data_IF_788056859152
#
_entry.id   IF_788056859152
#
_cell.length_a   1.000
_cell.length_b   1.000
_cell.length_c   1.000
_cell.angle_alpha   90.00
_cell.angle_beta   90.00
_cell.angle_gamma   90.00
#
_symmetry.space_group_name_H-M   'P 1'
#
loop_
_entity.id
_entity.type
_entity.pdbx_description
1 polymer ?
#
# COMPACT_ATOMS: atom_id res chain seq x y z
N UNK A 1 3.09 1.03 18.42
CA UNK A 1 3.85 1.59 17.56
C UNK A 1 2.98 2.25 16.14
N UNK A 2 3.35 3.04 15.68
CA UNK A 2 2.64 3.94 14.61
C UNK A 2 3.31 3.99 13.10
N UNK A 3 2.58 3.28 12.61
CA UNK A 3 3.85 2.90 11.29
C UNK A 3 3.23 3.76 9.85
N UNK A 4 3.65 4.67 9.41
CA UNK A 4 3.57 5.35 8.05
C UNK A 4 3.92 4.32 6.88
N UNK A 5 2.33 3.96 6.19
CA UNK A 5 3.09 3.17 4.76
C UNK A 5 2.26 3.93 3.53
N UNK A 6 2.92 4.76 2.94
CA UNK A 6 2.88 5.69 1.84
C UNK A 6 2.82 4.77 0.87
N UNK A 7 1.80 5.07 0.36
CA UNK A 7 1.39 4.14 -1.19
C UNK A 7 0.65 5.12 -2.24
N UNK A 8 1.28 4.23 -3.83
CA UNK A 8 0.77 5.08 -4.73
C UNK A 8 -0.91 5.21 -4.86
N UNK A 9 -1.77 6.33 -5.72
CA UNK A 9 -3.32 5.75 -5.37
C UNK A 9 -3.70 4.39 -6.52
N UNK A 10 -2.59 4.07 -7.57
CA UNK A 10 -3.15 2.92 -8.00
C UNK A 10 -1.95 2.18 -8.13
N UNK A 11 -1.55 1.01 -8.69
CA UNK A 11 -0.93 0.20 -9.44
C UNK A 11 0.73 -0.06 -8.29
N UNK A 12 0.60 -0.36 -6.87
CA UNK A 12 1.28 -1.18 -6.69
C UNK A 12 1.37 -2.65 -6.25
N UNK A 13 2.46 -3.29 -5.43
CA UNK A 13 2.24 -4.27 -5.74
C UNK A 13 1.60 -5.09 -4.55
N UNK A 14 0.99 -5.77 -4.66
CA UNK A 14 -0.05 -6.29 -3.72
C UNK A 14 0.59 -6.99 -2.33
N UNK A 15 1.68 -8.08 -2.47
CA UNK A 15 2.60 -8.31 -1.51
C UNK A 15 3.28 -7.39 -0.84
N UNK A 16 3.53 -6.48 -1.28
CA UNK A 16 4.62 -5.22 -0.62
C UNK A 16 3.74 -4.38 0.14
N UNK A 17 2.32 -4.05 0.14
CA UNK A 17 1.46 -3.28 0.37
C UNK A 17 0.52 -4.52 1.88
N UNK A 18 0.28 -5.33 1.12
CA UNK A 18 -0.54 -6.30 2.34
C UNK A 18 -0.04 -7.61 3.12
N UNK A 19 1.42 -7.91 2.94
CA UNK A 19 2.09 -8.66 3.16
C UNK A 19 2.54 -7.76 5.20
N UNK A 20 3.34 -6.91 4.81
CA UNK A 20 3.60 -6.30 5.78
C UNK A 20 2.25 -5.21 6.84
N UNK A 21 1.30 -5.09 5.85
CA UNK A 21 0.01 -4.86 6.96
C UNK A 21 -0.30 -5.55 7.53
N UNK A 22 -0.50 -7.10 7.13
CA UNK A 22 -0.85 -8.32 7.66
C UNK A 22 -0.13 -7.92 9.36
N UNK A 23 1.40 -8.26 8.93
CA UNK A 23 2.31 -8.73 9.96
C UNK A 23 2.50 -7.34 11.57
N UNK A 24 2.44 -6.44 10.47
CA UNK A 24 2.34 -4.89 11.59
C UNK A 24 0.98 -5.08 12.38
N UNK A 25 -0.19 -5.40 11.95
CA UNK A 25 -1.81 -5.53 12.75
C UNK A 25 -2.08 -6.55 13.28
N UNK A 26 -0.90 -7.26 12.79
CA UNK A 26 -1.41 -8.73 13.66
C UNK A 26 -0.21 -8.68 15.38
N UNK A 27 0.88 -8.07 15.02
CA UNK A 27 1.84 -7.39 16.06
C UNK A 27 1.28 -6.16 17.04
N UNK A 28 -0.17 -5.96 16.71
CA UNK A 28 -0.84 -4.62 17.23
C UNK A 28 -0.17 -3.48 17.21
N UNK A 29 0.01 -3.05 16.31
CA UNK A 29 0.64 -1.83 15.79
C UNK A 29 -0.14 -1.17 14.81
N UNK A 30 -0.37 0.24 14.54
CA UNK A 30 -1.62 0.94 14.06
C UNK A 30 -0.57 1.08 12.76
N UNK A 31 -0.94 0.89 11.73
CA UNK A 31 -0.49 1.64 10.32
C UNK A 31 -1.38 2.53 9.44
N UNK A 32 -0.90 3.20 9.32
CA UNK A 32 -1.39 4.75 8.55
C UNK A 32 -1.21 4.78 7.38
N UNK A 33 -2.28 4.50 6.29
CA UNK A 33 -1.92 4.38 4.76
C UNK A 33 -1.94 6.00 4.63
N UNK A 34 -1.14 6.61 3.46
CA UNK A 34 -1.35 7.45 2.97
C UNK A 34 -0.87 7.63 1.69
N UNK A 35 -2.14 8.17 0.34
CA UNK A 35 -1.87 8.19 -0.83
C UNK A 35 -1.86 9.76 -1.46
N UNK A 36 -1.96 9.56 -2.65
CA UNK A 36 -1.39 11.02 -2.95
C UNK A 36 -2.60 12.40 -2.28
N UNK A 37 -3.74 12.11 -2.44
CA UNK A 37 -4.92 12.85 -2.18
C UNK A 37 -5.40 11.85 -0.49
N UNK A 38 -6.17 12.37 0.53
CA UNK A 38 -6.66 11.72 1.46
C UNK A 38 -7.78 11.39 1.17
N UNK A 39 -8.31 10.30 1.81
CA UNK A 39 -9.64 9.77 1.19
C UNK A 39 -9.43 8.60 0.16
N UNK A 40 -8.17 8.86 -0.87
CA UNK A 40 -8.14 8.04 -1.59
C UNK A 40 -8.18 6.36 -1.38
N UNK A 41 -9.27 5.45 -1.62
CA UNK A 41 -8.83 4.01 -1.80
C UNK A 41 -7.91 3.63 -2.82
N UNK A 42 -6.66 3.25 -2.49
CA UNK A 42 -5.80 3.26 -3.61
C UNK A 42 -5.89 1.80 -4.03
N UNK A 43 -5.27 1.60 -5.18
CA UNK A 43 -5.95 -0.06 -5.94
C UNK A 43 -4.22 -0.71 -6.50
N UNK A 44 -4.58 -1.58 -5.58
CA UNK A 44 -2.82 -2.68 -6.35
C UNK A 44 -3.69 -2.49 -7.77
N UNK A 45 -2.09 -3.29 -8.29
CA UNK A 45 -2.08 -3.45 -10.04
C UNK A 45 -2.84 -4.67 -10.49
N UNK A 46 -4.03 -4.35 -10.82
CA UNK A 46 -4.84 -5.43 -11.46
C UNK A 46 -4.49 -6.97 -11.92
N UNK A 47 -3.10 -6.80 -13.16
CA UNK A 47 -2.50 -7.66 -13.35
C UNK A 47 -1.91 -8.67 -12.32
N UNK A 48 -1.48 -7.89 -10.80
CA UNK A 48 -0.86 -8.85 -9.96
C UNK A 48 -2.37 -9.41 -9.25
N UNK A 49 -3.49 -9.61 -9.61
CA UNK A 49 -4.37 -10.06 -8.85
C UNK A 49 -5.44 -10.84 -9.90
N UNK A 50 -4.87 -10.77 -11.13
CA UNK A 50 -5.36 -11.69 -12.20
C UNK A 50 -4.59 -12.70 -12.76
N UNK A 51 -3.26 -12.39 -12.75
CA UNK A 51 -1.95 -13.14 -13.30
C UNK A 51 -1.67 -11.95 -15.11
N UNK A 52 -0.31 -12.20 -14.32
CA UNK A 52 0.19 -11.65 -16.36
C UNK A 52 0.04 -12.92 -17.23
N UNK A 53 0.95 -14.35 -16.97
CA UNK A 53 1.47 -14.83 -17.95
C UNK A 53 0.67 -16.54 -17.48
N UNK A 54 0.07 -17.16 -18.10
CA UNK A 54 -1.35 -18.16 -18.14
C UNK A 54 -1.13 -18.45 -15.83
N UNK A 55 -1.48 -17.41 -15.51
CA UNK A 55 -2.13 -17.30 -14.12
C UNK A 55 -0.24 -17.97 -13.24
N UNK A 56 0.72 -17.57 -13.33
CA UNK A 56 1.93 -18.12 -12.98
C UNK A 56 2.24 -16.89 -12.40
N UNK A 57 2.35 -15.36 -12.98
CA UNK A 57 3.39 -14.40 -12.60
C UNK A 57 2.29 -13.27 -12.21
N UNK A 58 2.14 -13.44 -10.51
CA UNK A 58 1.31 -12.91 -9.85
C UNK A 58 1.06 -12.67 -8.60
N UNK A 59 0.35 -12.42 -7.57
CA UNK A 59 0.34 -12.03 -5.75
C UNK A 59 0.13 -13.75 -5.99
N UNK A 60 0.87 -14.18 -4.62
CA UNK A 60 0.38 -15.16 -4.47
C UNK A 60 -0.87 -15.65 -3.36
N UNK A 61 -1.35 -16.49 -3.36
CA UNK A 61 -3.07 -17.11 -2.62
C UNK A 61 -2.97 -15.91 -1.21
N UNK A 62 -2.38 -16.04 -0.33
CA UNK A 62 -1.60 -15.69 0.63
C UNK A 62 -2.07 -14.03 0.68
N UNK A 63 -1.18 -13.34 0.17
CA UNK A 63 -1.06 -11.75 0.03
C UNK A 63 -2.08 -11.86 -0.88
N UNK A 64 -3.00 -11.95 -1.35
CA UNK A 64 -4.51 -11.64 -2.21
C UNK A 64 -5.20 -11.73 -1.08
N UNK A 65 -5.60 -12.89 -0.17
CA UNK A 65 -6.53 -12.82 0.60
C UNK A 65 -6.13 -12.03 2.52
N UNK A 66 -4.88 -11.28 1.89
CA UNK A 66 -4.54 -10.54 3.11
C UNK A 66 -4.50 -9.16 2.35
N UNK A 67 -4.76 -8.73 1.01
CA UNK A 67 -5.26 -7.35 0.74
C UNK A 67 -7.08 -7.58 0.80
N UNK A 68 -7.34 -8.88 0.31
CA UNK A 68 -8.85 -8.59 -0.26
C UNK A 68 -9.39 -8.19 1.68
N UNK A 69 -9.08 -8.43 2.75
CA UNK A 69 -8.72 -7.96 4.09
C UNK A 69 -8.83 -6.40 4.41
N UNK A 70 -7.71 -6.20 3.78
CA UNK A 70 -7.06 -4.87 4.09
C UNK A 70 -7.79 -4.22 3.14
N UNK A 71 -8.59 -3.92 1.80
CA UNK A 71 -9.48 -3.46 1.22
C UNK A 71 -10.46 -2.67 2.45
N UNK A 72 -11.17 -3.94 3.31
CA UNK A 72 -12.06 -3.70 3.89
C UNK A 72 -11.90 -3.02 5.51
N UNK A 73 -10.87 -2.61 5.55
CA UNK A 73 -10.07 -2.65 7.01
C UNK A 73 -10.31 -0.86 6.88
N UNK A 74 -10.36 -0.25 7.79
CA UNK A 74 -10.51 1.53 8.52
C UNK A 74 -9.40 2.03 8.06
N UNK A 75 -8.39 1.70 7.82
CA UNK A 75 -6.75 2.33 7.32
C UNK A 75 -6.87 1.96 5.96
N UNK A 76 -7.58 1.10 5.29
CA UNK A 76 -7.68 1.52 3.87
C UNK A 76 -8.52 2.52 3.10
N UNK A 77 -9.78 2.59 3.86
CA UNK A 77 -10.98 3.34 3.62
C UNK A 77 -10.72 5.19 3.95
N UNK A 78 -10.29 5.49 5.33
CA UNK A 78 -9.85 6.51 5.94
C UNK A 78 -8.12 6.60 5.49
N UNK A 79 -8.16 7.17 4.52
CA UNK A 79 -6.33 7.34 3.82
C UNK A 79 -6.18 8.70 4.28
N UNK A 80 -4.67 8.93 4.97
CA UNK A 80 -4.35 10.58 4.84
C UNK A 80 -3.79 10.71 3.56
N UNK A 81 -3.73 12.19 2.97
CA UNK A 81 -2.38 12.75 2.14
C UNK A 81 -1.20 12.43 2.38
N UNK A 82 -0.20 12.26 1.48
CA UNK A 82 1.25 12.56 1.77
C UNK A 82 1.94 13.35 2.24
N UNK A 83 0.91 14.49 2.24
CA UNK A 83 1.20 16.14 2.31
C UNK A 83 1.02 16.32 4.13
N UNK A 84 -0.06 15.63 4.63
CA UNK A 84 -0.25 15.77 6.06
C UNK A 84 0.44 14.83 6.45
N UNK A 85 0.52 13.66 6.25
CA UNK A 85 1.49 12.37 6.59
C UNK A 85 3.06 12.98 6.94
N UNK A 86 3.58 13.69 5.61
CA UNK A 86 4.72 14.30 5.76
C UNK A 86 4.72 15.74 6.77
N UNK A 87 3.57 16.37 7.31
CA UNK A 87 3.41 17.40 8.04
C UNK A 87 3.40 16.81 9.79
N UNK A 88 2.83 15.28 9.69
CA UNK A 88 3.22 14.97 10.90
C UNK A 88 4.11 13.76 11.38
N UNK A 89 5.02 13.85 10.20
CA UNK A 89 5.91 12.80 10.23
C UNK A 89 6.55 12.55 11.75
N UNK A 90 6.97 12.98 12.38
CA UNK A 90 7.14 13.07 13.81
C UNK A 90 6.16 12.26 14.82
N UNK A 91 4.91 11.77 14.56
CA UNK A 91 3.76 11.23 15.31
C UNK A 91 4.03 9.44 14.52
N UNK A 92 4.89 9.30 13.72
CA UNK A 92 5.32 7.75 13.43
C UNK A 92 6.45 7.95 13.55
N UNK A 93 5.97 5.89 14.44
CA UNK A 93 7.69 5.53 15.05
C UNK A 93 8.43 4.49 14.15
N UNK A 94 7.71 4.56 12.64
CA UNK A 94 8.50 4.30 11.29
C UNK A 94 7.99 4.33 10.28
N UNK A 95 8.73 4.05 9.12
CA UNK A 95 7.69 4.30 7.81
C UNK A 95 8.45 2.99 7.26
N UNK A 96 7.51 2.73 6.21
CA UNK A 96 7.39 1.37 5.73
C UNK A 96 7.03 1.69 3.98
N UNK A 97 8.36 1.54 2.78
CA UNK A 97 8.34 1.82 1.70
C UNK A 97 8.23 0.46 0.93
N UNK A 98 7.07 0.22 0.56
CA UNK A 98 7.01 -0.98 -0.47
C UNK A 98 7.73 -0.51 -2.02
N UNK A 99 8.26 -1.29 -2.59
CA UNK A 99 8.39 -1.72 -3.96
C UNK A 99 7.15 -1.29 -4.70
N UNK A 100 7.49 -0.16 -5.63
CA UNK A 100 6.31 0.31 -7.16
C UNK A 100 7.19 -0.58 -8.19
N UNK A 101 6.67 -0.85 -8.78
CA UNK A 101 6.62 -1.57 -10.14
C UNK A 101 6.33 -1.02 -11.02
N UNK A 102 7.51 0.34 -11.52
CA UNK A 102 7.39 1.74 -12.59
C UNK A 102 7.26 0.62 -14.06
N UNK A 103 6.44 -0.05 -14.55
CA UNK A 103 6.33 -0.68 -16.04
C UNK A 103 6.47 0.92 -16.98
N UNK A 104 7.00 0.22 -17.83
CA UNK A 104 7.26 1.08 -18.99
C UNK A 104 6.40 2.37 -19.16
N UNK A 105 5.35 1.37 -18.93
CA UNK A 105 3.65 2.55 -19.39
C UNK A 105 3.21 3.57 -18.50
N UNK A 106 3.72 3.49 -16.93
CA UNK A 106 3.26 3.77 -15.83
C UNK A 106 4.04 5.24 -16.09
N UNK A 107 3.02 6.54 -15.96
CA UNK A 107 3.95 8.15 -15.76
C UNK A 107 4.97 7.98 -14.35
N UNK A 108 5.84 8.61 -14.70
CA UNK A 108 6.81 8.93 -13.39
C UNK A 108 6.29 8.84 -12.35
N UNK A 109 6.60 8.16 -11.32
CA UNK A 109 6.32 8.04 -10.08
C UNK A 109 6.89 9.62 -9.28
N UNK A 110 6.74 10.60 -9.04
CA UNK A 110 7.47 11.56 -8.49
C UNK A 110 7.71 11.45 -6.66
N UNK A 111 8.67 10.94 -6.05
CA UNK A 111 8.49 11.19 -5.22
C UNK A 111 9.31 12.64 -5.05
N UNK A 112 8.17 13.28 -4.44
CA UNK A 112 8.20 14.98 -3.69
C UNK A 112 9.38 14.84 -2.67
N UNK A 113 10.65 14.53 -2.71
CA UNK A 113 11.73 14.91 -1.53
C UNK A 113 12.08 16.48 -1.75
#
# INVERSE_FOLDING_TARGET
MRVLMPVPDRDFDVTEVSVPWRILTDAGHEVVLATEHAGTRPAADPRLLTGVLFGQLGAAEEPRRFYEQLTGSPEFTSTVSWAEAEADVVEYDGLLLGRIELWPSTPPFRVKV
#
